data_IF_391044865923
#
_entry.id   IF_391044865923
#
_cell.length_a   1.000
_cell.length_b   1.000
_cell.length_c   1.000
_cell.angle_alpha   90.00
_cell.angle_beta   90.00
_cell.angle_gamma   90.00
#
_symmetry.space_group_name_H-M   'P 1'
#
loop_
_entity.id
_entity.type
_entity.pdbx_description
1 polymer ?
#
# COMPACT_ATOMS: atom_id res chain seq x y z
N UNK A 1 -6.20 -26.02 -38.96
CA UNK A 1 -6.03 -24.90 -38.60
C UNK A 1 -6.73 -24.07 -37.54
N UNK A 2 -8.06 -24.78 -37.61
CA UNK A 2 -8.94 -24.42 -36.57
C UNK A 2 -8.79 -25.09 -35.04
N UNK A 3 -7.97 -25.94 -34.65
CA UNK A 3 -7.69 -26.26 -33.45
C UNK A 3 -6.55 -25.64 -32.83
N UNK A 4 -5.31 -25.00 -33.46
CA UNK A 4 -4.54 -24.26 -33.02
C UNK A 4 -4.77 -22.93 -32.41
N UNK A 5 -6.10 -21.85 -33.33
CA UNK A 5 -6.76 -20.68 -32.58
C UNK A 5 -7.54 -20.72 -31.76
N UNK A 6 -8.12 -21.90 -31.73
CA UNK A 6 -9.08 -22.61 -30.24
C UNK A 6 -8.48 -22.27 -29.31
N UNK A 7 -7.74 -23.10 -28.93
CA UNK A 7 -6.46 -23.38 -28.42
C UNK A 7 -6.07 -21.87 -27.41
N UNK A 8 -5.69 -20.99 -28.58
CA UNK A 8 -4.73 -19.87 -28.06
C UNK A 8 -6.00 -19.08 -27.48
N UNK A 9 -7.30 -18.97 -28.07
CA UNK A 9 -8.22 -17.86 -27.53
C UNK A 9 -8.62 -18.45 -25.71
N UNK A 10 -8.87 -20.05 -25.55
CA UNK A 10 -9.14 -20.40 -24.55
C UNK A 10 -8.03 -20.08 -23.89
N UNK A 11 -6.75 -20.07 -24.02
CA UNK A 11 -5.55 -19.58 -22.82
C UNK A 11 -5.28 -18.17 -22.62
N UNK A 12 -5.58 -17.03 -23.72
CA UNK A 12 -5.64 -15.75 -23.40
C UNK A 12 -6.85 -15.47 -22.43
N UNK A 13 -8.29 -16.01 -22.52
CA UNK A 13 -9.35 -16.06 -21.54
C UNK A 13 -9.26 -16.28 -20.02
N UNK A 14 -8.10 -17.24 -19.99
CA UNK A 14 -7.57 -18.19 -18.58
C UNK A 14 -6.74 -17.26 -18.28
N UNK A 15 -5.70 -16.80 -18.52
CA UNK A 15 -4.22 -15.81 -18.76
C UNK A 15 -5.42 -14.52 -18.08
N UNK A 16 -6.59 -14.04 -18.58
CA UNK A 16 -7.20 -12.37 -17.91
C UNK A 16 -7.37 -12.60 -17.06
N UNK A 17 -8.51 -14.22 -16.78
CA UNK A 17 -8.94 -14.38 -15.39
C UNK A 17 -7.65 -14.18 -14.16
N UNK A 18 -6.91 -15.39 -14.42
CA UNK A 18 -5.69 -14.98 -13.83
C UNK A 18 -5.15 -13.85 -13.09
N UNK A 19 -5.18 -12.82 -13.88
CA UNK A 19 -4.53 -11.57 -14.05
C UNK A 19 -5.33 -10.75 -13.33
N UNK A 20 -6.79 -10.54 -13.35
CA UNK A 20 -7.77 -10.01 -12.62
C UNK A 20 -7.91 -10.98 -11.23
N UNK A 21 -7.19 -12.20 -10.62
CA UNK A 21 -7.20 -12.14 -9.54
C UNK A 21 -6.21 -11.86 -9.01
N UNK A 22 -4.83 -12.00 -9.71
CA UNK A 22 -3.72 -11.61 -9.50
C UNK A 22 -4.28 -10.13 -8.85
N UNK A 23 -4.52 -8.62 -9.64
CA UNK A 23 -5.18 -7.43 -9.38
C UNK A 23 -6.14 -7.47 -8.07
N UNK A 24 -6.66 -8.07 -8.14
CA UNK A 24 -7.43 -8.73 -6.81
C UNK A 24 -7.06 -8.49 -5.52
N UNK A 25 -5.85 -9.75 -5.11
CA UNK A 25 -4.33 -10.10 -4.55
C UNK A 25 -3.59 -8.74 -4.26
N UNK A 26 -3.88 -8.03 -5.26
CA UNK A 26 -2.92 -6.43 -5.34
C UNK A 26 -4.24 -5.18 -4.81
N UNK A 27 -5.32 -5.27 -4.71
CA UNK A 27 -5.97 -4.31 -3.99
C UNK A 27 -6.36 -4.38 -2.67
N UNK A 28 -6.04 -6.05 -2.12
CA UNK A 28 -6.53 -6.34 -0.84
C UNK A 28 -4.67 -5.84 -0.18
N UNK A 29 -3.90 -6.42 -0.80
CA UNK A 29 -2.14 -5.84 -0.88
C UNK A 29 -2.34 -3.99 -0.59
N UNK A 30 -2.67 -3.91 -1.28
CA UNK A 30 -3.02 -2.17 -1.01
C UNK A 30 -3.43 -1.68 0.73
N UNK A 31 -4.61 -2.65 0.89
CA UNK A 31 -4.69 -2.39 2.49
C UNK A 31 -3.97 -2.74 3.61
N UNK A 32 -2.71 -3.25 2.94
CA UNK A 32 -1.76 -4.03 4.26
C UNK A 32 -0.29 -3.11 4.03
N UNK A 33 -0.12 -2.55 5.36
CA UNK A 33 1.31 -1.72 5.13
C UNK A 33 2.37 -2.78 5.06
N UNK A 34 3.32 -2.29 4.28
CA UNK A 34 4.05 -2.96 3.43
C UNK A 34 3.81 -3.87 1.99
N UNK A 35 3.04 -4.43 2.18
CA UNK A 35 2.76 -5.22 0.76
C UNK A 35 2.67 -3.97 -0.36
N UNK A 36 3.47 -4.78 -1.57
CA UNK A 36 3.42 -3.94 -2.74
C UNK A 36 2.19 -4.18 -3.58
N UNK A 37 0.98 -3.25 -3.18
CA UNK A 37 -0.36 -3.74 -4.06
C UNK A 37 -0.34 -3.18 -5.03
N UNK A 38 -0.16 -1.95 -5.44
CA UNK A 38 -0.18 -1.01 -6.70
C UNK A 38 0.89 -1.63 -7.53
N UNK A 39 2.09 -2.15 -7.07
CA UNK A 39 2.85 -2.77 -8.18
C UNK A 39 2.44 -4.01 -8.91
N UNK A 40 2.06 -4.99 -7.93
CA UNK A 40 1.04 -6.53 -7.85
C UNK A 40 0.12 -5.75 -9.39
N UNK A 41 -0.75 -4.80 -8.96
CA UNK A 41 -1.42 -4.30 -10.12
C UNK A 41 -0.48 -3.87 -11.54
N UNK A 42 0.42 -3.36 -11.42
CA UNK A 42 0.88 -2.63 -12.63
C UNK A 42 1.73 -4.11 -12.99
N UNK A 43 2.24 -5.24 -12.32
CA UNK A 43 2.86 -6.01 -12.99
C UNK A 43 1.80 -7.10 -13.55
N UNK A 44 0.78 -6.77 -13.05
CA UNK A 44 -0.40 -7.71 -14.21
C UNK A 44 -0.47 -6.91 -15.12
N UNK A 45 -0.97 -5.66 -15.20
CA UNK A 45 -1.05 -4.91 -16.46
C UNK A 45 -0.30 -4.87 -17.55
N UNK A 46 1.25 -4.93 -16.77
CA UNK A 46 2.17 -4.88 -17.46
C UNK A 46 2.02 -6.54 -18.48
N UNK A 47 1.78 -7.75 -18.20
CA UNK A 47 1.94 -8.66 -18.20
C UNK A 47 0.73 -8.68 -19.60
N UNK A 48 -0.38 -8.23 -19.12
CA UNK A 48 -1.63 -8.32 -20.34
C UNK A 48 -1.19 -7.35 -21.51
N UNK A 49 -0.23 -6.06 -21.20
CA UNK A 49 0.35 -5.66 -22.28
C UNK A 49 1.09 -6.13 -23.17
N UNK A 50 2.13 -6.85 -22.88
CA UNK A 50 2.77 -7.77 -23.74
C UNK A 50 2.59 -8.60 -24.12
N UNK A 51 1.53 -9.43 -23.82
CA UNK A 51 0.72 -10.69 -24.17
C UNK A 51 -0.41 -10.40 -25.51
N UNK A 52 -0.82 -8.66 -25.41
CA UNK A 52 -1.76 -8.35 -26.49
C UNK A 52 -1.75 -6.96 -26.21
N UNK A 53 -0.02 -6.95 -27.83
CA UNK A 53 0.02 -5.92 -28.19
C UNK A 53 -0.82 -4.72 -28.74
N UNK A 54 -1.61 -5.15 -29.42
CA UNK A 54 -3.03 -4.39 -30.08
C UNK A 54 -4.02 -3.83 -28.90
N UNK A 55 -4.12 -3.98 -27.62
CA UNK A 55 -4.35 -3.50 -26.59
C UNK A 55 -4.22 -2.15 -26.29
N UNK A 56 -4.47 -1.51 -25.84
CA UNK A 56 -4.91 0.05 -25.19
C UNK A 56 -4.10 0.25 -24.51
N UNK A 57 -2.55 0.47 -24.52
CA UNK A 57 -1.72 1.17 -23.57
C UNK A 57 -2.06 1.64 -22.48
N UNK A 58 -3.59 2.75 -22.48
CA UNK A 58 -4.23 3.37 -21.01
C UNK A 58 -4.21 2.69 -20.08
N UNK A 59 -4.30 1.71 -20.00
CA UNK A 59 -4.44 0.93 -18.12
C UNK A 59 -3.04 0.65 -18.14
N UNK A 60 -1.74 0.46 -18.50
CA UNK A 60 -0.01 0.28 -17.83
C UNK A 60 0.01 2.10 -17.56
N UNK A 61 -0.15 3.50 -18.42
CA UNK A 61 -0.04 4.44 -18.02
C UNK A 61 -0.62 4.42 -16.91
N UNK A 62 -2.53 4.27 -16.64
CA UNK A 62 -2.73 4.67 -15.22
C UNK A 62 -2.47 4.09 -14.03
N UNK A 63 -2.28 2.22 -14.44
CA UNK A 63 -1.31 1.94 -13.28
C UNK A 63 -0.04 2.50 -12.59
N UNK A 64 0.90 2.78 -13.79
CA UNK A 64 2.37 3.32 -13.64
C UNK A 64 1.99 4.92 -13.07
N UNK A 65 1.23 5.56 -13.15
CA UNK A 65 0.44 6.81 -12.47
C UNK A 65 -0.05 6.51 -10.82
N UNK A 66 -0.64 5.54 -10.41
CA UNK A 66 -1.31 5.09 -9.63
C UNK A 66 -0.29 4.55 -8.81
N UNK A 67 0.36 3.61 -9.43
CA UNK A 67 2.13 3.30 -8.38
C UNK A 67 2.74 4.39 -8.18
N UNK A 68 3.38 5.45 -8.87
CA UNK A 68 4.03 6.33 -8.66
C UNK A 68 3.11 7.34 -7.29
N UNK A 69 2.03 7.74 -7.70
CA UNK A 69 1.38 8.19 -6.57
C UNK A 69 1.58 7.54 -5.30
N UNK A 70 0.89 6.24 -5.20
CA UNK A 70 1.08 5.20 -4.18
C UNK A 70 2.50 5.40 -3.15
N UNK A 71 2.97 5.58 -4.29
CA UNK A 71 4.75 5.24 -2.92
C UNK A 71 4.76 6.73 -2.34
N UNK A 72 4.51 7.93 -2.86
CA UNK A 72 4.50 9.34 -2.14
C UNK A 72 3.27 9.48 -1.01
N UNK A 73 2.16 8.51 -1.03
CA UNK A 73 0.55 9.15 -0.37
C UNK A 73 0.81 8.75 0.69
N UNK A 74 1.29 7.56 1.60
CA UNK A 74 1.40 6.78 2.20
C UNK A 74 2.22 7.46 3.94
N UNK A 75 3.63 8.05 2.49
CA UNK A 75 4.71 9.00 3.74
C UNK A 75 4.23 10.32 3.86
N UNK A 76 3.93 10.79 2.56
CA UNK A 76 2.86 12.14 2.87
C UNK A 76 1.96 12.63 3.38
N UNK A 77 1.01 11.43 3.65
CA UNK A 77 -0.20 11.42 4.55
C UNK A 77 0.20 11.59 6.18
N UNK A 78 1.18 10.57 6.34
CA UNK A 78 2.06 10.49 7.39
C UNK A 78 2.65 11.28 7.96
N UNK A 79 3.53 11.75 7.53
CA UNK A 79 4.64 13.18 8.21
C UNK A 79 3.31 14.66 7.93
N UNK A 80 2.29 14.76 7.06
CA UNK A 80 1.64 15.94 6.91
C UNK A 80 0.56 15.92 8.56
N UNK A 81 0.71 14.24 8.36
CA UNK A 81 -0.76 14.46 9.87
C UNK A 81 0.16 13.91 11.24
N UNK A 82 1.14 13.46 11.26
CA UNK A 82 1.98 14.16 12.36
C UNK A 82 2.62 15.16 12.05
N UNK A 83 2.74 15.88 11.64
CA UNK A 83 3.55 17.62 11.52
C UNK A 83 2.20 18.43 12.06
N UNK A 84 1.04 18.35 12.16
CA UNK A 84 -0.21 18.80 12.50
C UNK A 84 -0.57 18.72 14.01
N UNK A 85 0.32 17.77 14.38
CA UNK A 85 0.31 17.76 15.74
C UNK A 85 1.08 18.26 16.64
N UNK A 86 2.44 18.57 15.98
CA UNK A 86 3.76 18.79 16.60
C UNK A 86 4.80 18.28 16.41
N UNK A 87 4.46 17.34 16.06
CA UNK A 87 5.68 15.80 15.83
C UNK A 87 6.86 16.32 15.61
N UNK A 88 7.89 15.88 16.17
CA UNK A 88 9.33 16.41 16.04
C UNK A 88 10.15 15.19 14.82
N UNK A 89 10.93 15.50 14.12
CA UNK A 89 11.90 14.86 13.59
C UNK A 89 12.07 13.21 14.20
N UNK A 90 12.28 13.25 15.59
CA UNK A 90 12.18 12.12 16.40
C UNK A 90 10.98 11.36 16.41
N UNK A 91 10.25 11.63 16.31
CA UNK A 91 8.97 11.15 16.60
C UNK A 91 8.64 10.21 15.41
N UNK A 92 8.95 10.77 14.25
CA UNK A 92 8.95 10.06 12.62
C UNK A 92 9.95 9.06 12.67
N UNK A 93 11.13 9.11 13.12
CA UNK A 93 12.32 8.15 12.79
C UNK A 93 11.68 7.17 13.90
N UNK A 94 11.41 7.36 15.21
CA UNK A 94 11.07 6.59 16.20
C UNK A 94 9.83 5.63 14.81
N UNK A 95 8.80 6.19 14.41
CA UNK A 95 7.79 5.32 14.08
C UNK A 95 8.42 4.83 12.74
N UNK A 96 9.27 5.03 12.22
CA UNK A 96 9.71 4.20 10.65
C UNK A 96 10.30 2.81 11.58
N UNK A 97 11.76 3.38 12.54
CA UNK A 97 12.75 2.13 13.08
C UNK A 97 11.40 1.54 13.83
N UNK A 98 10.43 1.90 14.80
CA UNK A 98 9.52 1.46 15.39
C UNK A 98 8.95 0.21 14.43
N UNK A 99 8.77 0.84 13.20
CA UNK A 99 7.58 0.19 11.99
C UNK A 99 8.94 -1.46 11.53
N UNK A 100 9.81 -1.21 11.53
CA UNK A 100 11.10 -1.65 11.27
C UNK A 100 10.98 -2.67 11.98
N UNK A 101 11.11 -2.81 13.13
CA UNK A 101 11.04 -3.41 14.69
C UNK A 101 10.02 -4.56 14.67
N UNK A 102 8.83 -3.65 14.53
CA UNK A 102 7.96 -4.40 14.12
C UNK A 102 7.08 -5.24 12.83
N UNK A 103 7.68 -5.25 12.45
CA UNK A 103 7.84 -6.32 11.24
C UNK A 103 9.35 -7.07 10.74
N UNK A 104 9.90 -6.83 12.05
CA UNK A 104 10.88 -8.13 11.83
C UNK A 104 10.35 -8.71 12.63
N UNK A 105 9.27 -8.40 13.67
CA UNK A 105 9.13 -9.85 14.73
C UNK A 105 9.93 -9.61 16.00
N UNK A 106 10.47 -8.58 16.15
CA UNK A 106 11.56 -8.46 17.49
C UNK A 106 10.88 -7.49 18.23
N UNK A 107 9.62 -7.49 18.33
CA UNK A 107 8.87 -6.83 19.23
C UNK A 107 7.89 -7.86 20.21
N UNK A 108 8.77 -8.13 21.41
CA UNK A 108 8.80 -9.26 22.55
C UNK A 108 7.16 -9.40 22.37
N UNK A 109 5.91 -10.20 22.52
CA UNK A 109 4.80 -10.48 22.82
C UNK A 109 3.63 -9.89 21.97
N UNK A 110 3.67 -10.22 21.04
CA UNK A 110 2.35 -10.89 20.22
C UNK A 110 1.85 -12.50 20.22
N UNK A 111 1.36 -12.78 20.95
CA UNK A 111 0.84 -14.16 20.79
C UNK A 111 -0.13 -14.63 19.97
N UNK A 112 -0.45 -13.17 19.19
CA UNK A 112 -2.38 -13.65 18.71
C UNK A 112 -2.19 -12.81 16.98
N UNK A 113 -0.58 -11.91 16.57
CA UNK A 113 -0.62 -10.38 16.10
C UNK A 113 -0.18 -10.60 14.37
N UNK A 114 0.71 -11.81 14.26
CA UNK A 114 1.53 -11.94 12.86
C UNK A 114 2.89 -10.11 12.92
N UNK A 115 2.87 -10.19 11.33
CA UNK A 115 3.36 -9.08 11.15
C UNK A 115 3.03 -7.45 11.30
N UNK A 116 1.82 -7.91 11.08
CA UNK A 116 0.69 -6.79 10.54
C UNK A 116 0.25 -5.92 11.80
N UNK A 117 0.33 -6.64 12.83
CA UNK A 117 0.63 -6.06 14.47
C UNK A 117 0.94 -5.16 14.85
N UNK A 118 2.33 -6.44 14.55
CA UNK A 118 3.79 -5.86 14.83
C UNK A 118 4.08 -4.39 13.91
N UNK A 119 3.52 -4.33 12.77
CA UNK A 119 3.91 -2.87 12.16
C UNK A 119 3.60 -1.53 12.45
N UNK A 120 1.96 -1.82 12.71
CA UNK A 120 0.70 -0.57 13.58
C UNK A 120 1.24 -0.42 14.93
N UNK A 121 1.80 -1.30 16.05
CA UNK A 121 2.03 -0.95 17.66
C UNK A 121 3.44 -0.65 17.19
N UNK A 122 4.38 -1.35 16.60
CA UNK A 122 5.68 -0.51 15.90
C UNK A 122 5.97 0.72 15.69
N UNK A 123 5.26 1.10 14.37
CA UNK A 123 5.15 2.73 14.58
C UNK A 123 4.85 3.42 15.30
N UNK A 124 3.63 3.03 16.23
CA UNK A 124 2.56 3.80 17.12
C UNK A 124 3.83 3.98 18.55
N UNK A 125 4.60 3.03 18.86
CA UNK A 125 5.21 2.89 20.10
C UNK A 125 6.83 3.46 19.82
N UNK A 126 6.91 3.38 18.78
CA UNK A 126 8.45 4.26 17.84
C UNK A 126 8.34 5.68 17.89
N UNK A 127 6.90 5.93 17.66
CA UNK A 127 6.87 7.51 18.36
C UNK A 127 6.77 7.81 18.86
N UNK A 128 5.64 7.04 19.95
CA UNK A 128 5.64 7.33 21.40
C UNK A 128 6.99 7.65 21.77
N UNK A 129 8.22 6.98 21.66
CA UNK A 129 9.59 6.93 22.79
C UNK A 129 10.00 7.50 21.96
N UNK A 130 10.15 8.19 20.26
CA UNK A 130 10.79 8.70 19.82
C UNK A 130 10.52 10.28 19.94
N UNK A 131 9.54 10.51 19.95
CA UNK A 131 9.24 11.83 20.53
C UNK A 131 9.30 12.48 22.15
N UNK A 132 9.02 10.95 23.19
CA UNK A 132 9.02 11.20 24.80
C UNK A 132 10.95 11.64 24.78
N UNK A 133 11.71 11.02 24.05
CA UNK A 133 13.16 11.06 24.28
C UNK A 133 13.89 12.22 23.86
N UNK A 134 12.76 12.88 23.16
CA UNK A 134 13.34 14.06 22.19
C UNK A 134 12.73 15.12 22.96
N UNK A 135 11.74 15.00 23.54
CA UNK A 135 10.92 16.11 24.47
C UNK A 135 11.60 16.41 25.95
N UNK A 136 12.70 16.56 26.06
CA UNK A 136 13.51 16.22 27.58
C UNK A 136 12.67 17.76 28.23
N UNK A 137 12.59 19.08 27.56
CA UNK A 137 12.38 19.84 27.94
C UNK A 137 11.38 20.54 28.71
N UNK A 138 10.21 19.19 28.20
CA UNK A 138 8.87 19.31 29.06
C UNK A 138 8.72 18.75 29.62
N UNK A 139 7.64 18.98 30.66
CA UNK A 139 7.32 18.25 32.09
C UNK A 139 6.78 16.48 31.62
N UNK A 140 6.78 16.20 32.52
CA UNK A 140 7.28 14.38 32.33
C UNK A 140 5.28 14.46 31.56
N UNK A 141 4.46 14.99 32.65
CA UNK A 141 2.99 14.61 32.18
C UNK A 141 2.55 15.62 30.33
N UNK A 142 3.23 16.74 30.31
CA UNK A 142 3.03 17.56 29.00
C UNK A 142 3.54 16.25 27.49
N UNK A 143 4.81 15.84 28.18
CA UNK A 143 5.88 15.26 26.88
C UNK A 143 5.19 13.57 26.71
N UNK A 144 4.42 13.47 27.75
CA UNK A 144 3.31 11.92 27.64
C UNK A 144 2.24 12.26 27.20
N UNK A 145 1.43 13.20 27.04
CA UNK A 145 0.42 14.42 26.51
C UNK A 145 0.57 14.16 24.65
N UNK A 146 1.72 14.61 24.37
CA UNK A 146 2.31 15.09 23.58
C UNK A 146 2.90 14.01 22.51
N UNK A 147 3.69 12.86 23.30
CA UNK A 147 3.82 11.64 22.47
C UNK A 147 2.56 10.57 22.35
N UNK A 148 1.68 10.66 23.26
CA UNK A 148 0.50 9.70 22.36
C UNK A 148 -0.40 10.52 22.02
N UNK A 149 -0.21 11.91 21.70
CA UNK A 149 -0.72 12.63 20.36
C UNK A 149 -0.05 12.13 19.23
N UNK A 150 1.26 12.32 19.01
CA UNK A 150 2.20 12.08 18.35
C UNK A 150 1.47 10.41 17.32
N UNK A 151 1.47 9.87 18.28
CA UNK A 151 1.65 8.10 18.21
C UNK A 151 0.16 8.04 17.61
N UNK A 152 -0.90 8.83 18.31
CA UNK A 152 -2.07 8.74 17.76
C UNK A 152 -2.29 9.16 16.25
N UNK A 153 -1.50 9.98 16.39
CA UNK A 153 -1.61 10.73 14.58
C UNK A 153 -1.08 9.72 13.43
N UNK A 154 0.36 9.30 13.87
CA UNK A 154 0.84 8.46 12.91
C UNK A 154 -0.10 7.50 12.48
N UNK A 155 -0.98 6.75 13.69
CA UNK A 155 -2.09 5.45 13.47
C UNK A 155 -3.38 5.98 12.45
N UNK A 156 -3.72 7.13 12.44
CA UNK A 156 -4.84 7.87 11.88
C UNK A 156 -4.36 8.35 10.03
N UNK A 157 -2.81 8.82 10.36
CA UNK A 157 -2.40 9.34 9.41
C UNK A 157 -2.21 8.30 8.18
N UNK A 158 -1.91 6.96 8.77
CA UNK A 158 -1.62 5.72 7.84
C UNK A 158 -2.60 5.22 7.44
N UNK A 159 -3.51 4.84 8.33
CA UNK A 159 -5.31 4.64 8.04
C UNK A 159 -5.40 5.35 6.51
N UNK A 160 -5.12 6.73 6.93
CA UNK A 160 -5.60 7.83 5.77
C UNK A 160 -4.76 7.13 4.52
N UNK A 161 -3.77 7.03 4.53
CA UNK A 161 -2.74 6.93 3.51
C UNK A 161 -3.01 5.75 2.91
N UNK A 162 -2.96 4.56 3.36
CA UNK A 162 -3.59 2.57 3.19
C UNK A 162 -4.99 3.58 2.69
N UNK A 163 -5.68 3.88 2.84
CA UNK A 163 -7.03 4.44 2.29
C UNK A 163 -7.04 4.75 0.73
N UNK A 164 -6.47 5.90 0.64
CA UNK A 164 -5.77 6.95 -0.73
C UNK A 164 -5.16 5.41 -1.40
N UNK A 165 -4.31 5.12 -1.36
CA UNK A 165 -3.25 3.99 -1.86
C UNK A 165 -4.28 2.91 -2.32
N UNK A 166 -5.34 2.53 -1.46
CA UNK A 166 -6.57 1.66 -1.75
C UNK A 166 -7.33 2.44 -3.17
N UNK A 167 -7.72 3.26 -2.86
CA UNK A 167 -8.27 4.40 -3.65
C UNK A 167 -7.58 4.47 -5.39
N UNK A 168 -6.58 4.31 -5.07
CA UNK A 168 -5.52 4.11 -6.03
C UNK A 168 -5.75 2.86 -6.93
N UNK A 169 -5.23 1.82 -6.30
CA UNK A 169 -5.79 0.47 -6.75
C UNK A 169 -6.93 0.28 -7.32
N UNK A 170 -8.12 0.42 -6.85
CA UNK A 170 -9.37 0.82 -7.57
C UNK A 170 -9.35 1.52 -8.62
N UNK A 171 -8.96 2.09 -9.03
CA UNK A 171 -8.81 3.41 -10.29
C UNK A 171 -8.01 2.74 -11.17
N UNK A 172 -7.01 2.01 -11.25
CA UNK A 172 -6.34 1.18 -12.04
C UNK A 172 -7.12 0.06 -12.53
N UNK A 173 -7.59 -1.26 -11.59
CA UNK A 173 -8.25 -2.43 -11.94
C UNK A 173 -9.93 -1.78 -12.63
N UNK A 174 -10.37 -0.87 -12.23
CA UNK A 174 -11.72 -0.54 -13.05
C UNK A 174 -11.48 0.36 -14.43
N UNK A 175 -9.91 1.02 -14.52
CA UNK A 175 -9.82 1.44 -15.90
C UNK A 175 -9.21 0.33 -16.61
N UNK A 176 -8.62 -0.88 -16.03
CA UNK A 176 -7.70 -1.85 -16.98
C UNK A 176 -9.09 -2.97 -17.52
N UNK A 177 -10.09 -2.95 -16.30
CA UNK A 177 -11.31 -4.00 -16.78
C UNK A 177 -12.13 -3.11 -18.07
N UNK A 178 -12.23 -1.97 -18.32
CA UNK A 178 -13.05 -0.93 -18.73
C UNK A 178 -12.54 -0.90 -20.39
N UNK A 179 -10.99 -1.32 -20.24
CA UNK A 179 -10.51 -0.49 -21.19
C UNK A 179 -10.40 -2.05 -22.32
N UNK A 180 -9.57 -3.52 -21.32
CA UNK A 180 -9.72 -5.00 -22.01
C UNK A 180 -10.68 -5.87 -22.20
N UNK A 181 -11.59 -4.71 -21.43
CA UNK A 181 -13.60 -6.29 -21.41
C UNK A 181 -13.48 -6.02 -22.80
N UNK A 182 -13.34 -4.93 -23.96
CA UNK A 182 -13.66 -5.41 -25.40
C UNK A 182 -12.80 -6.14 -26.25
N UNK A 183 -11.79 -6.54 -25.20
CA UNK A 183 -10.44 -7.14 -26.28
C UNK A 183 -10.74 -8.73 -26.32
N UNK A 184 -11.38 -9.24 -25.03
CA UNK A 184 -12.27 -10.35 -24.65
C UNK A 184 -13.57 -11.36 -25.00
N UNK A 185 -14.51 -9.98 -25.21
CA UNK A 185 -15.63 -10.27 -25.56
C UNK A 185 -15.69 -10.22 -27.12
N UNK A 186 -14.35 -9.47 -27.85
CA UNK A 186 -15.02 -9.74 -29.25
C UNK A 186 -13.81 -11.13 -29.72
N UNK A 187 -13.17 -11.88 -28.60
CA UNK A 187 -12.38 -13.11 -29.13
C UNK A 187 -13.20 -14.03 -29.32
#
# INVERSE_FOLDING_TARGET
>A
MSNHLFMTISSLTFLYWFLVALMGVGIVGAFVPVLPGTSLIVGAVLVWTLVSPAASSLPLIVALIAFILSLGVGYLATYIGTKKVGASSWGQTGSIVGLAVGFLGLLPALPVGGPLLGIIVGSMLGAFLGEFLFRKELDTKERIKLSCKVSLAVVVSSVVGTLLEGLLAFTAVIVFLWKTWPTIAAT
#
